data_IF_716317379523
#
_entry.id   IF_716317379523
#
_cell.length_a   1.000
_cell.length_b   1.000
_cell.length_c   1.000
_cell.angle_alpha   90.00
_cell.angle_beta   90.00
_cell.angle_gamma   90.00
#
_symmetry.space_group_name_H-M   'P 1'
#
loop_
_entity.id
_entity.type
_entity.pdbx_description
1 polymer ?
#
# COMPACT_ATOMS: atom_id res chain seq x y z
N UNK A 1 -34.01 3.59 -8.74
CA UNK A 1 -32.86 3.23 -8.28
C UNK A 1 -32.21 4.00 -7.48
N UNK A 2 -32.30 3.72 -6.22
CA UNK A 2 -31.94 4.33 -4.90
C UNK A 2 -30.74 4.05 -4.99
N UNK A 3 -29.86 5.29 -5.32
CA UNK A 3 -28.30 5.08 -5.78
C UNK A 3 -27.51 5.65 -4.50
N UNK A 4 -27.84 5.28 -3.39
CA UNK A 4 -27.71 5.49 -1.71
C UNK A 4 -28.36 4.76 -0.82
N UNK A 5 -28.21 3.76 -0.13
CA UNK A 5 -28.85 3.26 0.96
C UNK A 5 -28.36 4.38 2.49
N UNK A 6 -28.60 4.76 2.60
CA UNK A 6 -28.73 6.22 3.97
C UNK A 6 -28.28 4.84 5.17
N UNK A 7 -29.35 4.16 5.52
CA UNK A 7 -29.28 3.00 6.53
C UNK A 7 -28.27 1.94 6.31
N UNK A 8 -27.76 1.72 5.52
CA UNK A 8 -26.24 1.01 5.62
C UNK A 8 -25.06 1.77 5.42
N UNK A 9 -25.17 3.05 5.26
CA UNK A 9 -24.05 4.48 5.64
C UNK A 9 -24.17 4.47 7.15
N UNK A 10 -25.15 4.82 7.16
CA UNK A 10 -25.30 4.45 9.16
C UNK A 10 -24.83 3.47 9.73
N UNK A 11 -25.28 2.29 9.13
CA UNK A 11 -24.55 1.25 10.12
C UNK A 11 -23.04 1.22 10.06
N UNK A 12 -22.79 1.32 8.94
CA UNK A 12 -21.30 1.50 8.74
C UNK A 12 -20.66 2.52 9.37
N UNK A 13 -20.94 3.82 9.25
CA UNK A 13 -20.60 4.66 10.30
C UNK A 13 -20.38 4.40 11.93
N UNK A 14 -21.53 4.46 12.47
CA UNK A 14 -21.65 4.24 13.60
C UNK A 14 -20.64 3.23 14.03
N UNK A 15 -20.58 1.62 13.43
CA UNK A 15 -19.85 0.81 13.87
C UNK A 15 -18.39 1.47 13.87
N UNK A 16 -17.78 2.12 12.68
CA UNK A 16 -16.57 2.41 12.65
C UNK A 16 -16.67 3.73 13.70
N UNK A 17 -16.94 4.56 13.51
CA UNK A 17 -16.97 5.19 14.84
C UNK A 17 -17.08 5.16 16.34
N UNK A 18 -17.48 3.76 16.54
CA UNK A 18 -17.46 3.50 18.06
C UNK A 18 -15.94 2.33 18.14
N UNK A 19 -15.51 1.67 16.69
CA UNK A 19 -14.30 1.26 17.23
C UNK A 19 -13.14 2.21 17.36
N UNK A 20 -13.00 3.51 16.64
CA UNK A 20 -12.12 4.42 16.78
C UNK A 20 -11.97 5.24 17.89
N UNK A 21 -13.77 5.44 18.58
CA UNK A 21 -13.30 6.14 19.76
C UNK A 21 -13.32 5.69 21.19
N UNK A 22 -13.79 4.01 21.14
CA UNK A 22 -13.16 2.90 22.18
C UNK A 22 -11.30 2.65 21.97
N UNK A 23 -10.19 2.94 20.75
CA UNK A 23 -9.29 2.85 20.71
C UNK A 23 -8.64 4.34 21.26
N UNK A 24 -9.56 5.29 21.13
CA UNK A 24 -8.66 6.96 21.54
C UNK A 24 -9.46 7.17 22.65
N UNK A 25 -9.68 6.17 24.08
CA UNK A 25 -10.71 6.46 25.33
C UNK A 25 -10.07 7.10 25.76
N UNK A 26 -8.61 6.63 25.64
CA UNK A 26 -7.45 7.34 26.80
C UNK A 26 -6.91 8.93 26.32
N UNK A 27 -7.35 9.52 25.10
CA UNK A 27 -7.17 10.40 24.31
C UNK A 27 -7.53 11.69 25.55
N UNK A 28 -6.99 12.42 25.45
CA UNK A 28 -6.96 13.93 26.34
C UNK A 28 -8.41 14.20 26.18
N UNK A 29 -8.71 14.79 27.45
CA UNK A 29 -10.68 15.10 27.46
C UNK A 29 -11.10 15.98 26.41
N UNK A 30 -10.23 17.05 25.99
CA UNK A 30 -10.89 17.81 24.75
C UNK A 30 -10.06 17.09 23.49
N UNK A 31 -9.70 16.20 23.18
CA UNK A 31 -10.08 15.23 22.31
C UNK A 31 -11.07 15.36 21.36
N UNK A 32 -11.45 15.93 20.30
CA UNK A 32 -12.41 16.05 19.13
C UNK A 32 -13.31 14.99 19.08
N UNK A 33 -12.88 13.23 19.42
CA UNK A 33 -13.66 11.94 19.20
C UNK A 33 -14.68 12.27 20.67
N UNK A 34 -14.02 13.04 21.68
CA UNK A 34 -15.17 12.87 23.25
C UNK A 34 -16.84 13.75 22.59
N UNK A 35 -15.93 15.33 22.20
CA UNK A 35 -16.91 16.11 21.79
C UNK A 35 -18.12 15.13 20.47
N UNK A 36 -17.54 14.59 19.65
CA UNK A 36 -17.88 13.68 18.84
C UNK A 36 -18.95 13.02 19.16
N UNK A 37 -18.15 12.27 20.49
CA UNK A 37 -19.16 11.03 20.68
C UNK A 37 -20.74 11.59 21.59
N UNK A 38 -20.10 12.70 22.15
CA UNK A 38 -21.33 13.34 22.87
C UNK A 38 -22.43 13.49 21.91
N UNK A 39 -22.11 14.84 21.15
CA UNK A 39 -22.90 14.80 19.76
C UNK A 39 -23.29 14.10 18.96
N UNK A 40 -24.12 13.27 18.42
CA UNK A 40 -24.00 12.03 17.19
C UNK A 40 -24.49 12.68 16.22
N UNK A 41 -24.98 13.74 15.97
CA UNK A 41 -25.85 14.73 14.85
C UNK A 41 -24.69 14.53 13.58
N UNK A 42 -23.60 15.06 13.88
CA UNK A 42 -23.05 14.63 12.80
C UNK A 42 -22.67 13.79 11.90
N UNK A 43 -23.12 12.43 12.49
CA UNK A 43 -22.91 11.10 11.30
C UNK A 43 -24.10 11.18 10.64
N UNK A 44 -25.65 11.18 10.96
CA UNK A 44 -26.39 11.30 10.29
C UNK A 44 -26.99 12.87 8.90
N UNK A 45 -26.33 13.84 9.58
CA UNK A 45 -26.43 15.22 9.06
C UNK A 45 -25.62 14.81 7.67
N UNK A 46 -24.17 14.55 8.16
CA UNK A 46 -23.18 14.04 7.44
C UNK A 46 -23.27 13.09 5.96
N UNK A 47 -24.42 11.71 6.43
CA UNK A 47 -24.64 11.30 5.24
C UNK A 47 -25.93 11.74 4.41
N UNK A 48 -26.24 12.74 5.02
CA UNK A 48 -27.27 12.93 3.95
C UNK A 48 -26.73 13.86 3.38
N UNK A 49 -26.04 14.42 3.91
CA UNK A 49 -25.06 15.55 2.63
C UNK A 49 -24.25 14.88 1.76
N UNK A 50 -23.70 13.57 2.10
CA UNK A 50 -23.42 12.80 1.32
C UNK A 50 -24.42 12.07 0.09
N UNK A 51 -25.40 12.14 0.05
CA UNK A 51 -26.91 11.40 -0.44
C UNK A 51 -27.28 12.14 -1.12
N UNK A 52 -26.99 13.65 -0.96
CA UNK A 52 -27.52 14.99 -1.61
C UNK A 52 -26.30 15.37 -2.58
N UNK A 53 -25.19 14.77 -2.74
CA UNK A 53 -23.90 15.11 -2.65
C UNK A 53 -23.67 16.92 -3.06
N UNK A 54 -24.12 17.16 -1.28
CA UNK A 54 -23.44 18.77 -1.14
C UNK A 54 -22.30 18.61 0.17
N UNK A 55 -22.12 17.59 0.35
CA UNK A 55 -21.12 16.88 1.15
C UNK A 55 -19.58 17.66 0.64
N UNK A 56 -19.32 18.59 1.99
CA UNK A 56 -17.81 19.59 1.15
C UNK A 56 -17.28 19.15 3.02
N UNK A 57 -15.75 18.22 2.17
CA UNK A 57 -14.99 17.80 3.24
C UNK A 57 -13.74 18.91 3.78
N UNK A 58 -13.82 18.94 5.18
CA UNK A 58 -12.73 19.95 5.90
C UNK A 58 -11.23 19.75 5.17
N UNK A 59 -11.17 21.14 5.30
CA UNK A 59 -9.12 20.92 4.97
C UNK A 59 -8.43 20.06 5.86
N UNK A 60 -7.38 19.29 5.43
CA UNK A 60 -6.35 18.59 5.82
C UNK A 60 -5.44 19.55 6.79
N UNK A 61 -5.31 19.22 7.74
CA UNK A 61 -4.35 20.23 8.99
C UNK A 61 -3.30 19.44 9.11
N UNK A 62 -2.20 20.05 8.60
CA UNK A 62 -0.34 19.74 8.61
C UNK A 62 0.38 20.43 9.43
N UNK A 63 0.67 19.30 10.46
CA UNK A 63 1.70 19.25 11.07
C UNK A 63 2.77 19.39 10.58
N UNK A 64 4.13 20.46 11.18
CA UNK A 64 5.40 20.08 10.84
C UNK A 64 5.81 19.84 12.08
N UNK A 65 6.88 18.75 11.73
CA UNK A 65 7.76 18.22 12.99
C UNK A 65 9.13 18.56 12.37
N UNK A 66 10.58 18.53 13.02
CA UNK A 66 11.63 18.32 12.46
C UNK A 66 12.07 17.08 11.99
N UNK A 67 11.84 16.45 11.63
CA UNK A 67 12.28 15.48 11.27
C UNK A 67 11.07 14.25 9.89
N UNK A 68 9.77 15.52 9.94
CA UNK A 68 8.58 14.57 9.77
C UNK A 68 7.32 15.57 9.50
N UNK A 69 6.63 15.30 8.44
CA UNK A 69 5.40 16.28 8.00
C UNK A 69 4.14 15.35 8.53
N UNK A 70 3.16 15.53 9.16
CA UNK A 70 2.09 14.96 9.92
C UNK A 70 0.81 15.98 8.89
N UNK A 71 0.22 15.09 7.89
CA UNK A 71 -1.06 15.26 7.77
C UNK A 71 -2.07 14.74 8.49
N UNK A 72 -2.95 15.19 9.06
CA UNK A 72 -4.41 14.94 9.35
C UNK A 72 -6.16 15.09 9.31
N UNK A 73 -6.34 14.08 8.58
CA UNK A 73 -7.55 14.30 8.27
C UNK A 73 -8.42 14.24 9.59
N UNK A 74 -9.75 15.05 9.55
CA UNK A 74 -11.02 15.24 10.46
C UNK A 74 -11.47 13.74 10.40
N UNK A 75 -12.02 13.67 12.08
CA UNK A 75 -12.44 11.74 11.98
C UNK A 75 -13.87 12.03 11.23
N UNK A 76 -14.75 12.77 10.88
CA UNK A 76 -15.62 12.45 10.48
C UNK A 76 -15.63 12.31 9.09
N UNK A 77 -14.50 13.09 8.01
CA UNK A 77 -14.15 12.76 6.93
C UNK A 77 -13.74 11.51 6.91
N UNK A 78 -12.77 10.99 7.89
CA UNK A 78 -12.04 9.35 7.68
C UNK A 78 -13.27 8.64 7.63
N UNK A 79 -14.35 8.78 8.57
CA UNK A 79 -15.09 8.15 8.90
C UNK A 79 -16.00 7.95 7.01
N UNK A 80 -16.70 8.73 6.55
CA UNK A 80 -17.38 9.21 4.92
C UNK A 80 -16.03 8.60 3.96
N UNK A 81 -15.24 9.07 4.28
CA UNK A 81 -14.40 8.14 3.26
C UNK A 81 -14.30 6.75 3.56
N UNK A 82 -14.16 6.13 4.29
CA UNK A 82 -14.33 4.92 4.66
C UNK A 82 -15.87 4.18 4.23
N UNK A 83 -17.21 5.09 4.57
CA UNK A 83 -17.87 4.65 3.98
C UNK A 83 -18.16 4.49 2.76
N UNK A 84 -17.47 5.89 1.54
CA UNK A 84 -17.80 5.56 0.16
C UNK A 84 -16.74 4.49 -0.28
N UNK A 85 -15.72 4.18 0.08
CA UNK A 85 -15.07 2.88 0.10
C UNK A 85 -15.70 1.62 0.78
N UNK A 86 -16.32 1.73 1.72
CA UNK A 86 -17.06 -0.28 1.68
C UNK A 86 -18.41 -0.22 0.58
N UNK A 87 -18.58 0.97 0.13
CA UNK A 87 -19.76 0.66 -1.27
C UNK A 87 -19.08 0.74 -2.77
N UNK A 88 -17.96 1.21 -2.76
CA UNK A 88 -17.05 1.50 -3.85
C UNK A 88 -16.74 -0.08 -3.98
N UNK A 89 -16.34 -0.96 -2.93
CA UNK A 89 -14.98 -1.82 -3.10
C UNK A 89 -15.51 -3.35 -3.79
N UNK A 90 -16.64 -3.74 -3.41
CA UNK A 90 -17.74 -4.48 -4.44
C UNK A 90 -17.11 -4.45 -5.73
N UNK A 91 -16.95 -2.95 -6.33
CA UNK A 91 -17.15 -3.02 -8.01
C UNK A 91 -15.98 -3.07 -8.35
N UNK A 92 -15.35 -2.88 -7.43
CA UNK A 92 -13.69 -2.42 -8.15
C UNK A 92 -12.95 -4.13 -8.74
N UNK A 93 -13.41 -5.19 -8.09
CA UNK A 93 -13.56 -6.38 -9.56
C UNK A 93 -13.79 -6.59 -10.49
N UNK A 94 -14.77 -5.39 -10.98
CA UNK A 94 -15.09 -5.46 -12.53
C UNK A 94 -14.59 -4.45 -13.27
N UNK A 95 -13.88 -3.71 -12.80
CA UNK A 95 -13.18 -2.61 -13.46
C UNK A 95 -11.73 -2.55 -13.33
N UNK A 96 -11.31 -3.24 -11.98
CA UNK A 96 -9.48 -3.23 -11.67
C UNK A 96 -9.23 -4.16 -12.47
N UNK A 97 -7.70 -4.46 -13.26
CA UNK A 97 -6.73 -5.40 -13.50
C UNK A 97 -6.96 -6.30 -12.70
N UNK A 98 -6.70 -7.46 -13.25
CA UNK A 98 -7.01 -8.79 -12.26
C UNK A 98 -5.37 -8.79 -11.13
N UNK A 99 -3.94 -8.19 -12.13
CA UNK A 99 -2.96 -8.03 -11.81
C UNK A 99 -2.64 -6.65 -10.63
N UNK A 100 -4.00 -6.04 -9.80
CA UNK A 100 -3.82 -5.19 -8.90
C UNK A 100 -4.00 -5.79 -7.71
N UNK A 101 -2.91 -5.92 -7.30
CA UNK A 101 -3.14 -6.69 -5.64
C UNK A 101 -3.07 -5.29 -4.63
N UNK A 102 -2.83 -4.13 -5.10
CA UNK A 102 -2.85 -3.48 -3.88
C UNK A 102 -4.66 -3.56 -3.05
N UNK A 103 -5.75 -3.94 -3.57
CA UNK A 103 -7.00 -4.05 -3.27
C UNK A 103 -7.35 -5.03 -1.98
N UNK A 104 -6.18 -5.97 -1.91
CA UNK A 104 -6.41 -7.17 -1.16
C UNK A 104 -5.96 -6.73 0.24
N UNK A 105 -5.04 -5.43 0.83
CA UNK A 105 -5.29 -4.58 1.56
C UNK A 105 -3.48 -6.05 1.63
N UNK A 106 -2.88 -5.62 2.91
CA UNK A 106 -1.88 -6.21 3.69
C UNK A 106 -1.88 -7.88 3.11
N UNK A 107 -2.64 -8.61 2.70
CA UNK A 107 -2.03 -9.62 1.71
C UNK A 107 -2.23 -9.56 0.13
N UNK A 108 -2.00 -8.37 -0.25
CA UNK A 108 -1.97 -7.95 -1.76
C UNK A 108 -0.27 -8.06 -1.72
N UNK A 109 0.45 -8.03 -1.02
CA UNK A 109 2.04 -7.96 -0.82
C UNK A 109 2.27 -9.36 -1.63
N UNK A 110 1.84 -10.73 -0.45
CA UNK A 110 1.68 -11.91 -0.33
C UNK A 110 1.05 -12.77 -1.90
N UNK A 111 0.50 -12.04 -2.14
CA UNK A 111 -0.17 -12.58 -3.66
C UNK A 111 0.85 -12.21 -4.64
N UNK A 112 1.44 -10.73 -4.45
CA UNK A 112 1.97 -10.52 -5.73
C UNK A 112 3.35 -10.81 -5.70
N UNK A 113 3.75 -11.59 -4.81
CA UNK A 113 5.40 -12.16 -4.21
C UNK A 113 5.01 -13.52 -4.88
N UNK A 114 4.49 -14.20 -4.70
CA UNK A 114 3.90 -14.99 -4.67
C UNK A 114 3.79 -15.80 -6.30
N UNK A 115 2.59 -14.74 -6.82
CA UNK A 115 2.76 -14.46 -8.72
C UNK A 115 3.86 -14.34 -9.36
N UNK A 116 4.67 -13.27 -8.69
CA UNK A 116 6.14 -13.16 -9.35
C UNK A 116 7.07 -14.11 -9.17
N UNK A 117 7.27 -14.94 -8.22
CA UNK A 117 8.02 -16.25 -7.85
C UNK A 117 7.55 -17.02 -9.00
N UNK A 118 6.31 -17.43 -9.08
CA UNK A 118 5.88 -18.48 -10.01
C UNK A 118 5.86 -18.21 -11.54
N UNK A 119 6.10 -16.83 -11.69
CA UNK A 119 6.64 -16.43 -12.80
C UNK A 119 8.30 -16.51 -13.50
N UNK A 120 8.69 -16.52 -12.41
CA UNK A 120 10.33 -16.30 -12.12
C UNK A 120 10.54 -18.12 -12.17
N UNK A 121 10.27 -18.97 -11.91
CA UNK A 121 10.31 -20.29 -12.00
C UNK A 121 9.46 -20.58 -13.51
N UNK A 122 8.87 -20.83 -13.54
CA UNK A 122 8.17 -21.41 -14.89
C UNK A 122 8.94 -20.57 -16.22
N UNK A 123 8.28 -19.41 -16.39
CA UNK A 123 8.88 -18.71 -17.62
C UNK A 123 10.64 -18.02 -17.69
N UNK A 124 11.02 -18.16 -16.60
CA UNK A 124 12.52 -17.83 -16.25
C UNK A 124 12.95 -16.10 -17.38
N UNK A 125 12.22 -15.14 -16.93
CA UNK A 125 12.29 -14.10 -18.27
C UNK A 125 13.39 -13.47 -17.99
N UNK A 126 14.24 -12.70 -18.48
CA UNK A 126 15.44 -12.63 -18.25
C UNK A 126 15.45 -10.93 -18.27
N UNK A 127 14.71 -10.47 -18.43
CA UNK A 127 14.41 -8.58 -18.56
C UNK A 127 13.03 -8.17 -17.80
N UNK A 128 13.24 -7.53 -17.06
CA UNK A 128 11.88 -6.55 -16.23
C UNK A 128 11.88 -4.82 -16.68
N UNK A 129 10.74 -4.30 -16.15
CA UNK A 129 10.64 -3.05 -15.88
C UNK A 129 10.14 -3.04 -14.47
N UNK A 130 10.95 -2.35 -13.87
CA UNK A 130 10.26 -1.70 -12.78
C UNK A 130 10.06 0.03 -12.54
N UNK A 131 8.52 0.34 -12.73
CA UNK A 131 8.48 1.50 -12.65
C UNK A 131 7.65 2.06 -11.69
N UNK A 132 7.63 3.64 -11.00
CA UNK A 132 7.53 3.74 -10.01
C UNK A 132 6.77 5.39 -10.51
N UNK A 133 5.36 6.11 -10.14
CA UNK A 133 5.32 6.59 -10.25
C UNK A 133 5.55 8.49 -9.68
N UNK A 134 6.27 9.37 -10.01
CA UNK A 134 6.96 10.53 -9.25
C UNK A 134 5.94 11.45 -8.87
N UNK A 135 6.01 11.89 -7.59
CA UNK A 135 4.65 12.40 -6.54
C UNK A 135 3.57 11.96 -6.68
N UNK A 136 3.22 10.92 -6.87
CA UNK A 136 2.01 10.26 -7.79
C UNK A 136 0.50 11.23 -7.16
N UNK A 137 0.48 10.85 -5.77
CA UNK A 137 -0.69 11.94 -5.17
C UNK A 137 -0.65 13.64 -5.66
N UNK A 138 0.22 13.83 -5.75
CA UNK A 138 0.73 15.34 -6.35
C UNK A 138 0.62 15.93 -7.83
N UNK A 139 0.39 14.45 -8.75
CA UNK A 139 1.28 14.70 -9.82
C UNK A 139 -0.45 14.25 -10.87
N UNK A 140 -1.56 13.76 -10.00
CA UNK A 140 -2.88 13.10 -10.14
C UNK A 140 -3.70 13.76 -10.93
N UNK A 141 -4.60 14.42 -11.71
CA UNK A 141 -5.63 15.21 -12.33
C UNK A 141 -6.36 14.17 -11.33
N UNK A 142 -7.08 14.56 -10.41
CA UNK A 142 -8.62 14.10 -8.99
C UNK A 142 -9.13 12.83 -9.66
N UNK A 143 -9.17 12.11 -10.56
CA UNK A 143 -9.99 10.89 -11.21
C UNK A 143 -8.91 9.99 -11.29
N UNK A 144 -8.04 9.35 -10.66
CA UNK A 144 -6.90 8.21 -11.24
C UNK A 144 -5.94 8.11 -10.11
N UNK A 145 -6.48 6.69 -9.55
CA UNK A 145 -5.66 6.01 -8.49
C UNK A 145 -4.31 4.86 -8.96
N UNK A 146 -3.72 4.81 -8.10
CA UNK A 146 -2.43 4.21 -7.49
C UNK A 146 -1.49 3.12 -8.87
N UNK A 147 -0.23 3.11 -9.07
CA UNK A 147 0.37 2.21 -9.85
C UNK A 147 1.69 2.61 -9.60
N UNK A 148 2.34 1.22 -8.73
CA UNK A 148 3.76 0.48 -8.81
C UNK A 148 3.43 -0.81 -9.66
N UNK A 149 4.11 -0.41 -10.61
CA UNK A 149 4.52 -1.46 -11.78
C UNK A 149 5.48 -2.29 -12.06
N UNK A 150 5.64 -3.62 -12.26
CA UNK A 150 6.23 -4.41 -12.42
C UNK A 150 6.22 -5.67 -13.88
N UNK A 151 6.75 -5.57 -14.87
CA UNK A 151 6.49 -6.18 -15.97
C UNK A 151 7.65 -6.87 -16.54
N UNK A 152 7.41 -8.36 -16.69
CA UNK A 152 8.64 -9.19 -17.01
C UNK A 152 8.40 -9.70 -18.51
N UNK A 153 9.48 -10.12 -18.91
CA UNK A 153 9.62 -10.06 -20.29
C UNK A 153 10.52 -10.90 -20.61
N UNK A 154 10.55 -12.09 -21.35
CA UNK A 154 11.57 -12.74 -21.69
C UNK A 154 12.90 -12.44 -23.00
N UNK A 155 12.18 -12.03 -23.56
CA UNK A 155 13.32 -11.49 -24.30
C UNK A 155 13.16 -9.32 -24.79
N UNK A 156 14.42 -8.74 -25.21
CA UNK A 156 14.71 -7.32 -25.33
C UNK A 156 13.28 -6.91 -26.07
N UNK A 157 12.99 -7.39 -27.61
CA UNK A 157 11.70 -7.12 -28.39
C UNK A 157 10.54 -6.91 -27.14
N UNK A 158 10.30 -7.84 -26.46
CA UNK A 158 9.04 -7.69 -25.74
C UNK A 158 9.23 -6.73 -24.80
N UNK A 159 10.73 -6.40 -24.01
CA UNK A 159 11.30 -5.38 -23.45
C UNK A 159 10.36 -3.71 -23.93
N UNK A 160 11.20 -3.45 -25.07
CA UNK A 160 11.19 -2.08 -25.75
C UNK A 160 9.36 -2.08 -26.34
N UNK A 161 8.76 -2.75 -26.62
CA UNK A 161 7.22 -2.75 -26.76
C UNK A 161 6.44 -2.59 -26.05
N UNK A 162 6.89 -3.29 -23.96
CA UNK A 162 6.19 -3.20 -23.17
C UNK A 162 6.66 -1.58 -23.14
N UNK A 163 7.81 -1.37 -22.89
CA UNK A 163 8.20 0.13 -22.51
C UNK A 163 7.98 1.01 -23.28
N UNK A 164 7.76 1.27 -24.72
CA UNK A 164 6.99 2.12 -25.58
C UNK A 164 5.39 2.18 -25.18
N UNK A 165 4.58 1.00 -25.14
CA UNK A 165 3.21 1.22 -25.12
C UNK A 165 3.35 1.49 -23.26
N UNK A 166 3.70 1.61 -22.34
CA UNK A 166 3.99 2.42 -20.89
C UNK A 166 4.10 4.07 -21.27
N UNK A 167 4.85 4.28 -21.95
CA UNK A 167 5.45 5.80 -22.19
C UNK A 167 4.06 6.15 -22.57
N UNK A 168 3.79 5.38 -23.65
CA UNK A 168 2.28 6.11 -24.27
C UNK A 168 1.55 6.60 -23.71
N UNK A 169 0.90 5.20 -22.45
CA UNK A 169 -0.18 5.70 -21.54
C UNK A 169 0.04 6.56 -20.26
N UNK A 170 1.09 6.63 -20.06
CA UNK A 170 1.69 7.44 -18.84
C UNK A 170 1.61 8.96 -19.52
N UNK A 171 1.99 9.42 -20.57
CA UNK A 171 1.77 10.67 -21.67
C UNK A 171 0.31 10.91 -21.65
N UNK A 172 -0.29 9.93 -21.91
CA UNK A 172 -2.00 10.26 -22.32
C UNK A 172 -2.53 10.35 -20.92
N UNK A 173 -2.03 10.14 -19.27
CA UNK A 173 -2.34 10.71 -18.32
C UNK A 173 -2.02 11.60 -17.88
N UNK A 174 -0.91 12.40 -18.51
CA UNK A 174 0.23 13.54 -17.99
C UNK A 174 0.46 12.79 -16.85
N UNK A 175 1.28 11.53 -16.51
CA UNK A 175 2.09 10.72 -15.50
C UNK A 175 3.40 10.92 -15.32
N UNK A 176 4.30 10.85 -14.90
CA UNK A 176 5.83 10.48 -14.92
C UNK A 176 6.57 9.80 -14.00
N UNK A 177 7.41 9.57 -14.85
CA UNK A 177 8.47 8.21 -13.82
C UNK A 177 8.98 8.85 -13.12
N UNK A 178 9.62 8.17 -11.53
CA UNK A 178 10.40 8.90 -10.76
C UNK A 178 11.72 7.77 -11.27
N UNK A 179 12.73 8.94 -11.81
CA UNK A 179 14.00 8.79 -12.25
C UNK A 179 14.83 8.07 -11.33
N UNK A 180 14.58 8.22 -9.81
CA UNK A 180 15.47 7.14 -8.64
C UNK A 180 14.70 6.05 -8.77
N UNK A 181 13.53 5.63 -8.85
CA UNK A 181 13.12 4.53 -8.56
C UNK A 181 12.59 3.58 -9.44
N UNK A 182 12.32 3.87 -10.89
CA UNK A 182 12.94 3.08 -12.23
C UNK A 182 13.43 2.90 -12.37
N UNK A 183 13.18 1.40 -12.57
CA UNK A 183 14.45 0.54 -13.07
C UNK A 183 14.26 -0.50 -14.39
N UNK A 184 14.91 -0.48 -15.43
CA UNK A 184 14.49 -1.27 -16.81
C UNK A 184 15.46 -1.93 -17.61
N UNK A 185 15.69 -3.04 -17.73
CA UNK A 185 17.02 -3.91 -18.18
C UNK A 185 16.81 -5.08 -17.91
N UNK A 186 17.87 -6.06 -18.26
CA UNK A 186 18.38 -7.43 -18.01
C UNK A 186 18.44 -7.80 -16.18
N UNK A 187 17.58 -8.89 -16.16
CA UNK A 187 17.82 -9.24 -14.55
C UNK A 187 19.43 -9.77 -14.38
N UNK A 188 20.53 -9.29 -14.51
CA UNK A 188 21.57 -9.38 -13.77
C UNK A 188 21.88 -9.21 -12.36
N UNK A 189 21.40 -8.65 -11.46
CA UNK A 189 21.87 -8.02 -10.43
C UNK A 189 20.72 -8.33 -9.15
N UNK A 190 19.94 -8.70 -10.02
CA UNK A 190 18.26 -9.28 -9.49
C UNK A 190 17.36 -7.81 -8.90
N UNK A 191 16.48 -7.61 -8.42
CA UNK A 191 15.58 -5.94 -8.04
C UNK A 191 15.15 -6.32 -6.49
N UNK A 192 14.96 -5.50 -6.54
CA UNK A 192 13.80 -4.96 -5.18
C UNK A 192 12.49 -4.91 -5.36
N UNK A 193 11.44 -5.78 -4.96
CA UNK A 193 9.74 -5.07 -5.24
C UNK A 193 8.97 -5.65 -4.09
N UNK A 194 8.16 -4.24 -3.76
CA UNK A 194 7.47 -4.51 -2.48
C UNK A 194 7.91 -4.89 -0.94
N UNK A 195 9.49 -4.34 -1.40
CA UNK A 195 9.97 -4.96 0.09
C UNK A 195 11.01 -6.11 0.22
N UNK A 196 11.07 -6.90 -1.01
CA UNK A 196 11.41 -8.38 -0.93
C UNK A 196 12.55 -7.94 -2.29
N UNK A 197 13.39 -8.69 -1.48
CA UNK A 197 14.46 -8.59 -3.14
C UNK A 197 14.39 -9.85 -4.14
N UNK A 198 14.74 -9.73 -5.35
CA UNK A 198 14.33 -10.90 -6.09
C UNK A 198 15.89 -10.53 -6.77
N UNK A 199 16.77 -12.26 -6.50
CA UNK A 199 18.20 -12.63 -6.94
C UNK A 199 18.04 -12.78 -7.99
N UNK A 200 19.15 -12.37 -8.97
CA UNK A 200 19.52 -12.78 -10.73
C UNK A 200 18.97 -13.86 -10.86
N UNK A 201 18.45 -14.14 -12.28
CA UNK A 201 17.93 -15.39 -12.97
C UNK A 201 19.18 -16.16 -13.53
N UNK A 202 19.61 -17.56 -13.03
CA UNK A 202 20.41 -18.04 -13.00
C UNK A 202 20.74 -18.26 -15.28
N UNK A 203 21.63 -17.86 -15.73
CA UNK A 203 21.60 -18.21 -16.66
C UNK A 203 21.82 -19.96 -17.25
N UNK A 204 21.36 -20.40 -17.56
CA UNK A 204 21.69 -21.79 -18.36
C UNK A 204 23.21 -22.27 -19.29
N UNK A 205 24.03 -21.51 -18.08
CA UNK A 205 25.39 -21.79 -19.13
C UNK A 205 25.33 -23.75 -19.20
N UNK A 206 25.50 -23.86 -20.39
CA UNK A 206 26.16 -25.31 -20.64
C UNK A 206 27.57 -25.56 -20.67
N UNK A 207 27.83 -25.58 -19.31
CA UNK A 207 28.81 -26.82 -19.06
C UNK A 207 28.19 -27.90 -17.95
N UNK A 208 28.68 -28.96 -18.35
CA UNK A 208 28.74 -30.15 -17.06
C UNK A 208 28.50 -30.42 -15.92
N UNK A 209 28.02 -31.36 -14.80
CA UNK A 209 27.84 -32.36 -14.34
C UNK A 209 28.83 -31.48 -12.73
N UNK A 210 28.23 -31.96 -11.89
CA UNK A 210 28.25 -32.77 -10.65
C UNK A 210 26.17 -32.75 -9.99
N UNK A 211 25.71 -34.11 -9.66
CA UNK A 211 24.75 -34.72 -8.85
C UNK A 211 25.33 -34.35 -7.37
N UNK A 212 24.82 -33.31 -6.34
CA UNK A 212 25.02 -33.85 -5.17
C UNK A 212 23.62 -33.57 -4.25
N UNK A 213 23.17 -34.80 -4.08
CA UNK A 213 22.25 -35.49 -2.73
C UNK A 213 21.35 -34.87 -2.33
N UNK A 214 19.98 -35.57 -2.83
CA UNK A 214 19.20 -35.64 -1.73
C UNK A 214 19.85 -35.87 -0.58
N UNK A 215 19.51 -35.06 1.17
CA UNK A 215 19.19 -35.70 2.40
C UNK A 215 20.03 -34.41 3.06
N UNK A 216 19.52 -33.31 3.41
CA UNK A 216 20.03 -32.88 4.73
C UNK A 216 18.97 -31.10 5.29
N UNK A 217 18.01 -32.44 5.50
CA UNK A 217 17.18 -31.77 6.35
C UNK A 217 17.89 -31.68 7.85
N UNK A 218 18.01 -30.14 8.06
CA UNK A 218 19.21 -29.94 9.59
C UNK A 218 18.12 -28.83 10.13
N UNK A 219 17.01 -28.79 10.75
CA UNK A 219 17.05 -27.69 12.08
C UNK A 219 18.05 -27.60 12.81
N UNK A 220 17.92 -25.96 12.70
CA UNK A 220 18.48 -24.91 13.98
C UNK A 220 17.46 -24.16 14.25
N UNK A 221 16.82 -23.89 15.53
CA UNK A 221 15.97 -23.04 16.43
C UNK A 221 17.09 -22.43 17.01
N UNK A 222 16.59 -21.25 18.15
CA UNK A 222 16.56 -20.00 18.39
C UNK A 222 17.36 -19.38 18.66
N UNK A 223 17.12 -18.03 18.78
CA UNK A 223 17.22 -16.88 20.12
C UNK A 223 18.78 -16.58 19.69
N UNK A 224 19.07 -15.38 19.78
CA UNK A 224 20.40 -14.78 20.41
C UNK A 224 18.90 -12.87 21.03
N UNK A 225 19.26 -13.54 22.23
CA UNK A 225 18.56 -12.32 22.94
C UNK A 225 20.05 -11.45 23.53
N UNK A 226 19.70 -10.24 23.21
CA UNK A 226 20.98 -9.36 23.75
C UNK A 226 20.91 -8.94 25.16
N UNK A 227 21.41 -9.13 26.21
CA UNK A 227 21.43 -8.58 27.67
C UNK A 227 21.14 -7.43 27.89
N UNK A 228 20.29 -6.90 28.53
CA UNK A 228 20.27 -5.61 29.58
C UNK A 228 20.56 -5.92 31.11
N UNK A 229 21.74 -5.27 32.02
CA UNK A 229 21.53 -4.67 32.75
C UNK A 229 21.49 -3.47 32.89
N UNK A 230 20.63 -3.28 33.77
CA UNK A 230 20.59 -2.09 34.57
C UNK A 230 20.33 -0.66 34.34
N UNK A 231 19.31 0.15 34.52
CA UNK A 231 19.42 1.29 34.67
C UNK A 231 18.93 2.73 34.20
N UNK A 232 17.50 2.58 34.53
CA UNK A 232 16.64 3.66 34.74
C UNK A 232 16.36 4.67 33.70
N UNK A 233 15.36 4.72 32.95
CA UNK A 233 14.54 5.84 32.41
C UNK A 233 13.11 5.72 31.56
N UNK A 234 12.40 6.23 31.98
CA UNK A 234 11.07 5.70 31.07
C UNK A 234 11.37 6.08 29.31
N UNK A 235 10.48 4.78 28.99
CA UNK A 235 9.87 5.21 27.44
C UNK A 235 9.19 4.65 26.95
N UNK A 236 8.01 4.94 26.97
CA UNK A 236 6.54 4.43 26.69
C UNK A 236 6.37 4.21 24.69
N UNK A 237 6.77 3.13 24.13
CA UNK A 237 6.58 2.95 22.41
C UNK A 237 5.36 1.67 22.70
N UNK A 238 4.27 1.87 23.22
CA UNK A 238 3.20 1.18 22.99
C UNK A 238 2.64 1.45 21.54
N UNK A 239 3.60 0.84 20.31
CA UNK A 239 2.97 0.83 19.25
C UNK A 239 1.84 0.28 19.39
N UNK A 240 0.87 0.37 18.33
CA UNK A 240 -0.69 -0.29 18.01
C UNK A 240 -1.51 1.21 17.91
N UNK A 241 -2.05 1.55 16.45
CA UNK A 241 -3.35 1.21 15.70
C UNK A 241 -3.04 2.52 14.73
N UNK A 242 -2.49 1.77 13.23
CA UNK A 242 -2.91 2.65 12.26
C UNK A 242 -2.44 1.85 11.09
N UNK A 243 -2.63 0.83 10.11
CA UNK A 243 -2.27 -0.03 8.90
C UNK A 243 -2.74 1.15 7.94
N UNK A 244 -1.83 2.13 7.85
CA UNK A 244 -1.45 2.68 7.02
C UNK A 244 -0.67 2.05 6.25
N UNK A 245 -0.67 0.55 4.95
CA UNK A 245 0.40 0.06 4.01
C UNK A 245 0.73 1.07 3.49
N UNK A 246 1.61 1.79 3.81
CA UNK A 246 2.58 2.11 3.47
C UNK A 246 4.04 2.05 3.11
N UNK A 247 4.18 0.58 2.44
CA UNK A 247 5.17 -0.16 2.57
C UNK A 247 6.36 0.92 1.73
N UNK A 248 6.76 1.78 1.96
CA UNK A 248 8.33 2.62 1.47
C UNK A 248 9.00 2.27 2.61
N UNK A 249 10.01 1.06 1.61
CA UNK A 249 10.86 0.98 2.20
C UNK A 249 11.63 2.47 2.17
N UNK A 250 11.89 2.92 3.33
CA UNK A 250 12.91 3.46 3.76
C UNK A 250 14.42 2.70 4.26
N UNK A 251 15.60 2.69 3.24
CA UNK A 251 16.65 2.25 3.67
C UNK A 251 17.45 3.24 5.17
N UNK A 252 17.40 2.87 6.01
CA UNK A 252 18.68 2.85 6.96
C UNK A 252 20.19 2.78 6.75
N UNK A 253 20.72 3.48 6.40
CA UNK A 253 22.47 3.46 5.99
C UNK A 253 22.64 3.86 7.47
N UNK A 254 23.45 2.96 7.76
CA UNK A 254 24.90 3.17 9.00
C UNK A 254 25.88 2.28 8.30
#
# INVERSE_FOLDING_TARGET
>A
MQRWDANTMQTIGSKLFDKIHKRKKHSHHNHEIHFMARDRQWLPEGIQLLVDGSYEPRCLKRYYFTDEMVDQLHISDRIFQHILLRILKPTFKHVMNPNCYHLDGPTGVKNATQKIREVLQKEQPKYFIRADIKSFYKSILHHKLIQDILILCKTKRQLNRCKRRMMNVLQERHLRLSKRKTRMGEIKSGFHFLGIEYPPTQTADNTNVAPVNDNAIVNVLPDYCLNNDGGGGENYYQSITGYFAYCSARQNTA
#
